data_IF_440402365116
#
_entry.id   IF_440402365116
#
_cell.length_a   1.000
_cell.length_b   1.000
_cell.length_c   1.000
_cell.angle_alpha   90.00
_cell.angle_beta   90.00
_cell.angle_gamma   90.00
#
_symmetry.space_group_name_H-M   'P 1'
#
loop_
_entity.id
_entity.type
_entity.pdbx_description
1 polymer ?
#
# COMPACT_ATOMS: atom_id res chain seq x y z
N UNK A 1 1.85 11.76 13.53
CA UNK A 1 1.65 11.18 12.05
C UNK A 1 0.21 12.67 11.82
N UNK A 2 0.49 13.69 12.15
CA UNK A 2 -0.49 14.63 11.40
C UNK A 2 -0.40 15.83 10.25
N UNK A 3 0.48 15.58 9.39
CA UNK A 3 0.84 16.35 8.31
C UNK A 3 0.36 15.68 6.51
N UNK A 4 -0.32 14.64 6.91
CA UNK A 4 -1.12 14.29 5.56
C UNK A 4 -2.56 13.66 5.50
N UNK A 5 -3.09 15.00 4.99
CA UNK A 5 -4.24 14.66 4.56
C UNK A 5 -5.39 14.74 3.40
N UNK A 6 -4.72 15.81 2.67
CA UNK A 6 -5.69 16.91 1.39
C UNK A 6 -5.84 15.68 0.57
N UNK A 7 -4.68 14.68 0.55
CA UNK A 7 -5.41 13.83 -0.63
C UNK A 7 -6.07 12.43 -0.37
N UNK A 8 -6.42 12.05 0.74
CA UNK A 8 -6.96 11.06 1.88
C UNK A 8 -8.42 11.38 2.20
N UNK A 9 -9.04 12.63 2.59
CA UNK A 9 -9.31 13.19 3.17
C UNK A 9 -10.77 13.28 2.40
N UNK A 10 -10.07 13.59 0.90
CA UNK A 10 -11.34 13.58 -0.16
C UNK A 10 -11.94 12.10 -0.69
N UNK A 11 -11.36 11.47 -0.15
CA UNK A 11 -11.75 10.15 -0.56
C UNK A 11 -12.25 8.49 0.69
N UNK A 12 -11.74 9.36 1.12
CA UNK A 12 -12.52 8.65 3.21
C UNK A 12 -12.23 9.01 4.39
N UNK A 13 -13.36 9.40 5.11
CA UNK A 13 -13.34 9.43 6.98
C UNK A 13 -14.80 10.39 7.00
N UNK A 14 -15.55 9.93 8.30
CA UNK A 14 -16.20 9.63 9.27
C UNK A 14 -16.54 11.48 9.59
N UNK A 15 -17.23 11.97 9.78
CA UNK A 15 -17.60 13.72 10.26
C UNK A 15 -17.19 13.81 11.85
N UNK A 16 -16.16 14.38 12.04
CA UNK A 16 -16.03 15.12 13.53
C UNK A 16 -15.93 16.68 13.43
N UNK A 17 -16.90 17.11 14.19
CA UNK A 17 -17.42 18.44 14.46
C UNK A 17 -16.14 19.36 14.94
N UNK A 18 -16.14 20.30 14.35
CA UNK A 18 -15.09 21.05 14.55
C UNK A 18 -15.12 22.78 14.15
N UNK A 19 -15.00 23.64 14.78
CA UNK A 19 -15.61 25.31 14.79
C UNK A 19 -14.83 25.41 12.96
N UNK A 20 -16.10 25.98 12.98
CA UNK A 20 -16.21 26.12 11.66
C UNK A 20 -15.90 27.39 10.81
N UNK A 21 -15.08 27.76 10.05
CA UNK A 21 -15.44 28.62 8.76
C UNK A 21 -16.25 28.44 7.97
N UNK A 22 -16.78 29.90 7.91
CA UNK A 22 -18.40 29.45 7.26
C UNK A 22 -17.91 29.47 5.53
N UNK A 23 -17.71 28.09 5.25
CA UNK A 23 -17.76 27.80 3.86
C UNK A 23 -18.62 28.08 2.98
N UNK A 24 -18.69 29.30 1.85
CA UNK A 24 -19.74 29.70 0.90
C UNK A 24 -20.65 28.43 0.09
N UNK A 25 -19.99 27.76 0.13
CA UNK A 25 -20.18 26.32 -0.78
C UNK A 25 -21.52 25.75 -0.41
N UNK A 26 -22.17 26.35 -0.13
CA UNK A 26 -23.45 25.65 0.16
C UNK A 26 -24.35 24.73 0.16
N UNK A 27 -23.65 23.96 -1.26
CA UNK A 27 -24.00 22.72 -2.34
C UNK A 27 -23.72 21.71 -1.47
N UNK A 28 -22.17 21.73 -1.53
CA UNK A 28 -21.72 20.56 -0.68
C UNK A 28 -21.20 20.57 0.42
N UNK A 29 -21.86 20.04 1.61
CA UNK A 29 -21.29 20.33 2.63
C UNK A 29 -20.21 19.61 3.24
N UNK A 30 -19.89 18.27 2.67
CA UNK A 30 -18.71 17.27 2.50
C UNK A 30 -17.92 17.86 2.04
N UNK A 31 -17.66 18.53 0.82
CA UNK A 31 -16.59 19.33 0.69
C UNK A 31 -15.87 20.36 1.32
N UNK A 32 -16.95 21.52 2.05
CA UNK A 32 -16.24 21.94 3.24
C UNK A 32 -15.66 21.39 4.19
N UNK A 33 -15.93 20.48 4.52
CA UNK A 33 -15.96 19.50 5.78
C UNK A 33 -14.15 19.23 5.59
N UNK A 34 -13.82 18.92 4.31
CA UNK A 34 -12.48 18.44 3.65
C UNK A 34 -11.67 19.57 3.96
N UNK A 35 -12.30 20.80 3.28
CA UNK A 35 -11.45 21.88 3.15
C UNK A 35 -10.83 22.90 4.71
N UNK A 36 -12.07 22.47 5.40
CA UNK A 36 -11.52 22.83 7.26
C UNK A 36 -10.54 21.69 7.77
N UNK A 37 -10.92 20.70 7.50
CA UNK A 37 -10.01 19.75 8.01
C UNK A 37 -8.21 19.70 7.27
N UNK A 38 -8.28 19.68 6.16
CA UNK A 38 -6.95 19.86 5.70
C UNK A 38 -6.31 21.47 5.72
N UNK A 39 -7.08 22.87 6.13
CA UNK A 39 -6.20 24.18 6.16
C UNK A 39 -6.16 23.38 7.85
N UNK A 40 -7.19 23.01 8.89
CA UNK A 40 -6.15 22.64 10.27
C UNK A 40 -5.05 21.83 10.48
N UNK A 41 -4.79 20.98 9.53
CA UNK A 41 -3.61 20.24 9.56
C UNK A 41 -2.30 20.86 8.89
N UNK A 42 -2.59 22.10 7.68
CA UNK A 42 -1.93 22.79 7.59
C UNK A 42 -1.16 23.62 8.11
N UNK A 43 -2.16 24.20 9.21
CA UNK A 43 -1.56 25.11 10.35
C UNK A 43 -0.73 24.39 11.85
N UNK A 44 -1.40 23.03 11.71
CA UNK A 44 -0.42 21.96 12.58
C UNK A 44 1.29 22.08 11.56
N UNK A 45 1.67 21.76 10.29
CA UNK A 45 2.37 21.57 10.03
C UNK A 45 3.04 22.80 10.32
N UNK A 46 2.86 23.92 10.30
CA UNK A 46 3.05 25.25 10.15
C UNK A 46 4.04 25.58 11.48
N UNK A 47 3.03 25.58 12.22
CA UNK A 47 3.51 25.23 13.92
C UNK A 47 4.43 24.31 14.23
N UNK A 48 4.60 23.26 13.70
CA UNK A 48 5.78 22.15 13.90
C UNK A 48 6.58 22.95 13.47
N UNK A 49 7.10 22.92 12.37
CA UNK A 49 7.89 23.94 11.60
C UNK A 49 8.75 25.26 11.97
N UNK A 50 7.85 25.76 12.59
CA UNK A 50 8.35 26.48 13.65
C UNK A 50 8.70 26.39 14.62
N UNK A 51 8.11 25.49 15.84
CA UNK A 51 8.69 25.18 17.00
C UNK A 51 9.67 24.23 17.10
N UNK A 52 10.06 23.60 16.28
CA UNK A 52 11.04 22.71 16.34
C UNK A 52 12.38 23.02 14.91
N UNK A 53 12.84 24.02 14.91
CA UNK A 53 13.71 24.91 13.92
C UNK A 53 15.00 23.78 13.59
N UNK A 54 15.51 23.49 15.05
CA UNK A 54 17.03 22.44 14.89
C UNK A 54 17.00 21.02 13.82
N UNK A 55 15.46 20.76 13.88
CA UNK A 55 15.26 19.32 13.25
C UNK A 55 15.20 19.30 11.55
N UNK A 56 15.77 20.76 11.15
CA UNK A 56 15.15 21.04 9.91
C UNK A 56 16.53 21.70 9.39
N UNK A 57 16.99 21.14 8.11
CA UNK A 57 17.61 22.55 6.84
C UNK A 57 16.58 23.91 6.82
N UNK A 58 17.62 24.80 7.71
CA UNK A 58 17.41 26.02 7.04
C UNK A 58 16.44 26.76 6.09
N UNK A 59 16.91 26.58 4.98
CA UNK A 59 16.80 26.75 3.67
C UNK A 59 15.53 26.12 3.03
N UNK A 60 15.44 24.26 3.33
CA UNK A 60 14.52 23.49 2.71
C UNK A 60 13.13 23.80 3.48
N UNK A 61 13.04 23.99 4.98
CA UNK A 61 12.31 24.18 5.82
C UNK A 61 11.25 25.56 5.47
N UNK A 62 12.04 26.68 5.46
CA UNK A 62 11.79 28.02 5.39
C UNK A 62 10.78 28.17 3.57
N UNK A 63 11.71 27.07 2.77
CA UNK A 63 10.59 26.77 1.71
C UNK A 63 9.42 26.14 1.25
N UNK A 64 9.09 25.09 2.29
CA UNK A 64 8.33 24.04 2.76
C UNK A 64 7.24 24.98 3.35
N UNK A 65 7.35 25.96 4.71
CA UNK A 65 6.91 26.87 5.35
C UNK A 65 5.98 27.93 4.56
N UNK A 66 7.04 28.67 3.32
CA UNK A 66 6.19 29.27 2.14
C UNK A 66 5.14 28.79 2.04
N UNK A 67 5.52 27.35 0.68
CA UNK A 67 4.79 26.55 -0.14
C UNK A 67 3.18 26.07 1.23
N UNK A 68 3.29 25.76 2.21
CA UNK A 68 1.96 25.23 3.26
C UNK A 68 1.36 26.66 3.45
N UNK A 69 2.07 28.04 3.70
CA UNK A 69 1.33 29.29 3.60
C UNK A 69 0.64 29.72 1.80
N UNK A 70 0.88 28.69 1.05
CA UNK A 70 0.80 29.44 0.12
C UNK A 70 -0.63 28.37 -0.37
N UNK A 71 -0.87 27.00 -0.04
CA UNK A 71 -1.76 26.13 0.15
C UNK A 71 -2.54 26.93 1.14
N UNK A 72 -2.45 27.57 1.99
CA UNK A 72 -3.74 28.01 3.06
C UNK A 72 -4.65 28.70 2.26
N UNK A 73 -3.50 29.86 1.72
CA UNK A 73 -4.31 31.14 0.60
C UNK A 73 -5.31 30.64 -0.40
N UNK A 74 -4.92 28.98 -1.20
CA UNK A 74 -5.97 28.84 -1.71
C UNK A 74 -7.28 28.13 -0.94
N UNK A 75 -6.88 27.27 -0.20
CA UNK A 75 -7.89 26.36 0.25
C UNK A 75 -8.48 27.64 0.54
N UNK A 76 -7.95 29.23 1.43
CA UNK A 76 -9.33 30.13 1.93
C UNK A 76 -10.06 30.52 0.83
N UNK A 77 -9.25 30.64 -0.08
CA UNK A 77 -9.85 30.94 -1.57
C UNK A 77 -11.13 30.19 -2.18
N UNK A 78 -10.98 29.00 -1.86
CA UNK A 78 -11.91 27.63 -1.78
C UNK A 78 -12.97 28.18 -1.25
N UNK A 79 -12.94 28.28 0.12
CA UNK A 79 -13.88 28.10 0.49
C UNK A 79 -14.84 29.48 0.76
N UNK A 80 -14.39 30.59 -0.25
CA UNK A 80 -15.18 32.07 -0.74
C UNK A 80 -15.58 31.56 -1.77
N UNK A 81 -15.25 30.68 -2.88
CA UNK A 81 -16.15 30.56 -4.34
C UNK A 81 -17.25 30.08 -4.33
N UNK A 82 -18.32 30.78 -4.78
CA UNK A 82 -19.52 30.27 -5.23
C UNK A 82 -19.26 29.55 -6.57
N UNK A 83 -18.44 30.04 -7.47
CA UNK A 83 -17.86 29.14 -9.06
C UNK A 83 -17.82 28.06 -9.38
N UNK A 84 -17.69 27.02 -9.68
CA UNK A 84 -17.35 25.74 -9.79
C UNK A 84 -16.30 25.43 -10.76
N UNK A 85 -15.78 26.33 -11.67
CA UNK A 85 -15.13 26.21 -12.43
C UNK A 85 -13.65 26.95 -12.03
N UNK A 86 -13.71 27.96 -10.66
CA UNK A 86 -13.14 28.74 -10.39
C UNK A 86 -12.28 28.09 -9.39
N UNK A 87 -13.43 26.98 -8.43
CA UNK A 87 -12.84 25.91 -7.34
C UNK A 87 -12.13 24.86 -7.93
N UNK A 88 -12.27 24.50 -8.74
CA UNK A 88 -11.30 23.51 -9.53
C UNK A 88 -10.01 24.11 -9.99
N UNK A 89 -9.86 25.34 -10.39
CA UNK A 89 -8.35 26.01 -10.35
C UNK A 89 -7.35 26.30 -9.43
N UNK A 90 -8.51 26.64 -8.27
CA UNK A 90 -7.94 26.82 -7.06
C UNK A 90 -7.86 25.81 -6.63
N UNK A 91 -8.24 24.63 -6.23
CA UNK A 91 -7.74 23.42 -5.51
C UNK A 91 -7.02 23.08 -6.48
N UNK A 92 -6.41 22.44 -7.58
CA UNK A 92 -5.19 22.15 -8.20
C UNK A 92 -4.18 22.70 -7.81
N UNK A 93 -4.36 24.25 -7.31
CA UNK A 93 -2.98 25.37 -6.68
C UNK A 93 -2.99 25.06 -5.45
N UNK A 94 -3.45 24.79 -4.68
CA UNK A 94 -4.12 24.42 -2.97
C UNK A 94 -3.03 22.99 -2.94
N UNK A 95 -3.58 22.27 -4.03
CA UNK A 95 -3.22 20.50 -4.13
C UNK A 95 -1.50 20.68 -4.24
N UNK A 96 -0.95 21.19 -5.39
CA UNK A 96 0.54 21.67 -5.75
C UNK A 96 1.27 22.02 -4.82
N UNK A 97 0.89 23.19 -3.84
CA UNK A 97 1.52 23.83 -2.86
C UNK A 97 1.80 23.19 -1.81
N UNK A 98 0.62 22.19 -1.50
CA UNK A 98 0.76 21.03 -0.41
C UNK A 98 1.83 20.05 -0.71
N UNK A 99 1.58 19.43 -1.85
CA UNK A 99 2.38 18.58 -2.46
C UNK A 99 4.14 18.96 -2.92
N UNK A 100 4.44 20.33 -2.91
CA UNK A 100 5.65 21.00 -3.40
C UNK A 100 5.96 20.90 -1.85
N UNK A 101 5.49 21.73 -0.95
CA UNK A 101 5.42 21.53 0.62
C UNK A 101 6.08 20.42 1.32
N UNK A 102 5.53 19.27 0.65
CA UNK A 102 5.83 17.80 1.51
C UNK A 102 7.08 17.32 1.08
N UNK A 103 7.12 17.87 -0.01
CA UNK A 103 8.55 17.58 -0.71
C UNK A 103 9.56 17.97 -0.05
N UNK A 104 9.36 19.56 0.14
CA UNK A 104 10.69 20.37 0.57
C UNK A 104 10.70 19.50 2.13
N UNK A 105 9.85 19.35 2.88
CA UNK A 105 10.19 19.14 4.47
C UNK A 105 10.62 17.29 4.35
N UNK A 106 9.99 16.65 3.72
CA UNK A 106 11.03 15.27 3.69
C UNK A 106 12.50 15.69 3.36
N UNK A 107 12.83 16.60 2.28
CA UNK A 107 14.33 17.13 1.65
C UNK A 107 15.40 17.94 3.11
N UNK A 108 13.87 18.55 3.76
CA UNK A 108 14.88 19.08 5.00
C UNK A 108 15.31 18.64 5.78
N UNK A 109 14.62 17.27 6.31
CA UNK A 109 14.52 16.53 7.63
C UNK A 109 16.19 16.49 7.97
N UNK A 110 16.73 16.95 8.83
CA UNK A 110 18.36 15.90 9.19
C UNK A 110 18.21 15.31 9.72
N UNK A 111 19.20 14.21 9.62
CA UNK A 111 19.49 13.34 10.52
C UNK A 111 19.74 13.22 11.78
N UNK A 112 19.27 12.95 12.75
CA UNK A 112 19.67 13.14 14.21
C UNK A 112 21.03 12.33 14.36
N UNK A 113 22.28 12.99 15.10
CA UNK A 113 23.50 12.81 15.29
C UNK A 113 24.24 11.16 14.74
N UNK A 114 24.75 11.23 14.29
CA UNK A 114 26.04 10.41 13.38
C UNK A 114 26.91 9.98 14.12
N UNK A 115 26.76 9.20 15.40
CA UNK A 115 28.54 8.87 15.68
C UNK A 115 28.85 7.63 15.22
N UNK A 116 29.41 8.09 14.21
CA UNK A 116 30.56 7.82 13.68
C UNK A 116 30.72 5.88 13.43
N UNK A 117 30.18 4.74 13.09
CA UNK A 117 30.82 4.06 12.47
C UNK A 117 30.90 4.35 10.61
N UNK A 118 31.87 3.90 10.36
CA UNK A 118 31.84 4.25 8.23
C UNK A 118 30.90 3.55 7.79
N UNK A 119 29.67 3.49 7.51
CA UNK A 119 29.00 2.80 6.16
C UNK A 119 27.53 3.65 6.13
N UNK A 120 27.57 4.24 4.37
CA UNK A 120 26.96 4.98 4.40
C UNK A 120 25.43 4.96 4.59
N UNK A 121 24.90 5.34 5.29
CA UNK A 121 22.83 5.76 4.81
C UNK A 121 22.95 7.06 5.65
N UNK A 122 22.05 8.50 5.14
CA UNK A 122 21.92 9.40 6.15
C UNK A 122 20.01 9.56 6.79
N UNK A 123 19.96 8.79 7.31
CA UNK A 123 17.98 8.77 7.94
C UNK A 123 17.68 9.94 8.47
N UNK A 124 16.33 10.11 8.12
CA UNK A 124 14.95 10.98 9.00
C UNK A 124 14.48 10.24 9.84
N UNK A 125 14.44 10.43 11.23
CA UNK A 125 13.20 10.22 12.20
C UNK A 125 12.09 10.79 12.67
N UNK A 126 10.84 11.03 12.07
CA UNK A 126 10.04 11.36 12.86
C UNK A 126 9.52 10.51 13.80
N UNK A 127 9.13 10.97 15.39
CA UNK A 127 9.17 10.30 16.47
C UNK A 127 7.54 10.82 16.55
N UNK A 128 6.66 9.63 16.78
CA UNK A 128 5.35 9.77 17.24
C UNK A 128 4.76 8.59 17.60
N UNK A 129 4.55 8.32 19.24
CA UNK A 129 4.33 7.49 19.84
C UNK A 129 4.85 5.88 19.31
N UNK A 130 5.58 5.74 19.35
CA UNK A 130 6.20 4.13 19.16
C UNK A 130 6.34 3.53 18.13
N UNK A 131 6.22 4.87 16.79
CA UNK A 131 6.68 4.04 15.63
C UNK A 131 7.81 5.03 14.56
N UNK A 132 8.79 4.39 14.36
CA UNK A 132 9.95 4.57 13.42
C UNK A 132 9.20 5.05 11.99
N UNK A 133 9.83 6.11 11.50
CA UNK A 133 9.01 6.26 9.84
C UNK A 133 10.35 6.61 9.00
N UNK A 134 10.79 5.52 7.97
CA UNK A 134 11.96 5.73 7.54
C UNK A 134 11.32 5.93 5.89
N UNK A 135 11.93 6.85 5.22
CA UNK A 135 11.64 7.67 3.66
C UNK A 135 13.18 6.63 3.03
N UNK A 136 12.95 5.76 2.26
CA UNK A 136 13.74 5.48 1.15
C UNK A 136 13.97 6.44 -0.15
N UNK A 137 15.39 6.60 -0.32
CA UNK A 137 15.94 7.29 -1.38
C UNK A 137 15.24 6.83 -2.58
N UNK A 138 14.83 5.68 -3.05
CA UNK A 138 13.54 5.42 -3.80
C UNK A 138 12.03 6.18 -3.98
N UNK A 139 11.71 6.30 -2.37
CA UNK A 139 10.47 7.17 -1.83
C UNK A 139 11.02 8.81 -2.61
N UNK A 140 12.27 9.11 -2.41
CA UNK A 140 12.35 10.87 -2.34
C UNK A 140 12.87 10.61 -4.29
N UNK A 141 12.74 10.09 -4.87
CA UNK A 141 12.66 10.17 -6.24
C UNK A 141 11.72 9.70 -6.54
N UNK A 142 10.81 9.16 -6.56
CA UNK A 142 9.08 9.30 -6.56
C UNK A 142 8.25 10.28 -6.73
N UNK A 143 8.89 10.50 -4.95
CA UNK A 143 8.50 11.51 -4.42
C UNK A 143 8.19 13.41 -5.92
N UNK A 144 9.68 13.21 -5.84
CA UNK A 144 10.49 14.09 -6.68
C UNK A 144 9.41 14.22 -8.19
N UNK A 145 9.52 12.81 -8.81
CA UNK A 145 8.52 12.79 -10.11
C UNK A 145 7.56 12.83 -9.90
N UNK A 146 6.65 12.79 -9.14
CA UNK A 146 5.35 13.48 -8.75
C UNK A 146 5.35 14.55 -8.61
N UNK A 147 5.93 15.49 -7.66
CA UNK A 147 6.25 16.94 -7.85
C UNK A 147 6.45 18.08 -9.47
N UNK A 148 7.61 17.20 -10.13
CA UNK A 148 7.20 17.60 -11.68
C UNK A 148 5.79 17.12 -12.32
N UNK A 149 5.57 15.90 -11.82
CA UNK A 149 3.72 15.75 -12.87
C UNK A 149 3.41 17.06 -12.32
N UNK A 150 3.13 17.54 -11.11
CA UNK A 150 2.33 18.23 -10.56
C UNK A 150 2.63 19.79 -11.03
N UNK A 151 3.82 20.15 -11.25
CA UNK A 151 4.19 21.12 -11.27
C UNK A 151 3.81 21.41 -13.33
N UNK A 152 4.09 20.29 -13.76
CA UNK A 152 3.43 20.45 -15.00
C UNK A 152 2.22 20.35 -15.33
N UNK A 153 1.48 19.55 -14.39
CA UNK A 153 -0.33 19.75 -14.61
C UNK A 153 -0.71 21.24 -14.42
N UNK A 154 0.08 21.69 -13.34
CA UNK A 154 -0.31 23.14 -13.18
C UNK A 154 -0.15 24.80 -14.62
N UNK A 155 0.20 23.74 -15.21
CA UNK A 155 0.43 25.09 -16.66
C UNK A 155 -0.66 24.82 -17.98
N UNK A 156 -1.62 23.62 -17.55
CA UNK A 156 -2.67 22.92 -18.26
C UNK A 156 -4.14 23.91 -18.22
N UNK A 157 -4.37 24.17 -18.70
CA UNK A 157 -5.80 24.85 -18.56
C UNK A 157 -7.61 23.92 -18.95
N UNK A 158 -6.79 22.90 -19.70
CA UNK A 158 -7.96 21.70 -19.78
C UNK A 158 -8.84 20.76 -18.60
N UNK A 159 -9.82 21.37 -18.22
CA UNK A 159 -9.91 20.06 -16.95
C UNK A 159 -9.85 18.15 -17.51
N UNK A 160 -10.41 18.56 -18.58
CA UNK A 160 -10.75 16.88 -19.44
C UNK A 160 -9.24 15.93 -19.18
N UNK A 161 -8.34 16.68 -19.83
CA UNK A 161 -6.77 16.35 -19.44
C UNK A 161 -6.17 15.81 -18.13
N UNK A 162 -6.41 16.47 -17.26
CA UNK A 162 -5.61 17.00 -15.79
C UNK A 162 -7.03 15.59 -14.77
N UNK A 163 -7.82 15.30 -14.93
CA UNK A 163 -8.66 14.19 -13.99
C UNK A 163 -7.58 12.80 -13.99
N UNK A 164 -6.98 12.17 -15.28
CA UNK A 164 -6.45 10.72 -15.90
C UNK A 164 -5.05 11.27 -14.43
N UNK A 165 -4.10 12.05 -15.22
CA UNK A 165 -3.15 11.90 -14.64
C UNK A 165 -2.56 12.94 -13.08
N UNK A 166 -3.73 13.41 -12.70
CA UNK A 166 -3.87 13.93 -11.23
C UNK A 166 -4.14 12.57 -10.42
N UNK A 167 -5.13 11.78 -10.72
CA UNK A 167 -5.39 10.79 -10.04
C UNK A 167 -3.95 9.39 -10.57
N UNK A 168 -3.48 9.04 -11.28
CA UNK A 168 -1.95 8.52 -11.30
C UNK A 168 -1.22 9.22 -9.94
N UNK A 169 -1.43 10.48 -10.68
CA UNK A 169 0.14 10.85 -9.27
C UNK A 169 0.16 10.85 -8.07
N UNK A 170 -1.72 11.17 -7.45
CA UNK A 170 -1.89 10.98 -6.14
C UNK A 170 -2.34 9.15 -5.92
N UNK A 171 -2.01 8.56 -6.53
CA UNK A 171 -2.59 7.13 -6.26
C UNK A 171 -0.68 6.85 -6.28
N UNK A 172 0.26 7.10 -6.85
CA UNK A 172 1.58 7.13 -7.14
C UNK A 172 2.43 7.19 -5.33
N UNK A 173 1.61 8.17 -4.96
CA UNK A 173 2.00 8.98 -3.90
C UNK A 173 1.69 8.33 -2.57
N UNK A 174 0.03 7.75 -2.46
CA UNK A 174 -0.83 7.26 -1.71
C UNK A 174 -0.28 6.04 -1.43
N UNK A 175 0.60 4.87 -2.53
CA UNK A 175 0.89 3.71 -2.44
C UNK A 175 1.99 3.82 -2.02
N UNK A 176 3.32 5.11 -2.40
CA UNK A 176 4.53 5.32 -1.72
C UNK A 176 4.16 5.41 -0.09
N UNK A 177 3.04 6.34 0.95
CA UNK A 177 2.58 6.81 2.19
C UNK A 177 1.93 5.37 2.70
N UNK A 178 1.08 4.55 1.92
CA UNK A 178 0.59 3.26 2.62
C UNK A 178 1.19 1.97 3.14
N UNK A 179 2.54 2.21 2.83
CA UNK A 179 3.25 0.60 3.09
C UNK A 179 3.99 0.89 4.71
N UNK A 180 3.43 2.03 5.51
CA UNK A 180 3.82 2.69 6.72
C UNK A 180 3.69 1.87 7.98
N UNK A 181 2.13 1.61 7.54
CA UNK A 181 1.45 1.05 8.58
C UNK A 181 0.18 -0.33 9.37
N UNK A 182 1.12 -1.24 8.75
CA UNK A 182 1.30 -2.83 9.22
C UNK A 182 2.01 -3.28 10.43
N UNK A 183 1.85 -3.20 11.59
CA UNK A 183 2.71 -3.58 12.51
C UNK A 183 1.43 -4.72 13.94
N UNK A 184 1.76 -5.80 13.87
CA UNK A 184 1.47 -6.08 15.42
C UNK A 184 -0.05 -6.29 15.36
N UNK A 185 -0.04 -7.43 14.82
CA UNK A 185 -2.09 -8.32 14.98
C UNK A 185 -0.96 -9.80 15.19
N UNK A 186 -0.50 -10.48 15.95
CA UNK A 186 -0.26 -11.37 16.43
C UNK A 186 -1.46 -11.87 17.24
N UNK A 187 -2.68 -11.84 16.16
CA UNK A 187 -3.94 -12.59 16.60
C UNK A 187 -3.62 -14.05 16.80
N UNK A 188 -3.59 -14.23 17.90
CA UNK A 188 -3.58 -15.90 18.66
C UNK A 188 -4.33 -16.90 17.35
N UNK A 189 -3.93 -18.10 17.28
CA UNK A 189 -3.61 -19.67 16.26
C UNK A 189 -5.51 -19.80 17.23
N UNK A 190 -6.24 -18.75 17.32
CA UNK A 190 -7.74 -19.10 17.42
C UNK A 190 -8.17 -19.43 16.24
N UNK A 191 -8.90 -20.98 15.85
CA UNK A 191 -9.74 -21.49 14.79
C UNK A 191 -10.36 -20.44 14.98
N UNK A 192 -10.48 -19.37 13.74
CA UNK A 192 -11.42 -18.74 13.36
C UNK A 192 -12.68 -19.42 12.51
N UNK A 193 -13.64 -19.34 13.01
CA UNK A 193 -14.64 -20.12 12.65
C UNK A 193 -15.42 -19.85 11.11
N UNK A 194 -15.31 -20.57 10.43
CA UNK A 194 -15.09 -20.85 8.96
C UNK A 194 -17.10 -20.53 8.33
N UNK A 195 -17.10 -19.31 7.82
CA UNK A 195 -18.61 -19.14 7.89
C UNK A 195 -19.59 -20.15 6.49
N UNK A 196 -18.53 -20.66 5.44
CA UNK A 196 -19.00 -21.02 4.19
C UNK A 196 -18.61 -22.67 4.45
N UNK A 197 -19.53 -23.70 4.90
CA UNK A 197 -19.05 -25.21 5.21
C UNK A 197 -19.61 -25.95 3.99
N UNK A 198 -18.32 -26.41 3.45
CA UNK A 198 -18.32 -27.08 1.73
C UNK A 198 -16.83 -27.76 1.89
N UNK A 199 -17.42 -29.19 1.89
CA UNK A 199 -16.11 -30.40 2.05
C UNK A 199 -14.69 -30.09 2.40
N UNK A 200 -13.37 -30.01 1.87
CA UNK A 200 -12.15 -29.62 2.51
C UNK A 200 -12.13 -27.47 2.37
N UNK A 201 -12.56 -27.58 2.37
CA UNK A 201 -12.59 -25.69 1.81
C UNK A 201 -12.14 -24.97 2.74
N UNK A 202 -12.61 -25.12 4.40
CA UNK A 202 -12.20 -24.15 5.35
C UNK A 202 -10.54 -25.00 5.70
N UNK A 203 -10.20 -26.00 5.31
CA UNK A 203 -9.07 -26.58 5.98
C UNK A 203 -8.02 -26.25 4.85
N UNK A 204 -8.38 -26.10 3.76
CA UNK A 204 -7.43 -25.87 2.80
C UNK A 204 -7.13 -23.75 2.74
N UNK A 205 -7.92 -22.86 3.10
CA UNK A 205 -7.81 -21.92 3.87
C UNK A 205 -7.16 -21.46 4.91
N UNK A 206 -7.73 -22.91 5.54
CA UNK A 206 -6.76 -22.47 7.05
C UNK A 206 -5.24 -23.18 6.64
N UNK A 207 -5.07 -24.01 5.49
CA UNK A 207 -3.34 -24.35 5.33
C UNK A 207 -2.76 -23.27 4.61
N UNK A 208 -3.56 -21.95 3.67
CA UNK A 208 -3.27 -21.09 3.20
C UNK A 208 -2.64 -20.23 4.24
N UNK A 209 -3.31 -20.22 5.08
CA UNK A 209 -2.93 -18.70 5.98
C UNK A 209 -1.77 -19.51 6.96
N UNK A 210 -1.76 -20.33 7.43
CA UNK A 210 -0.96 -20.83 8.35
C UNK A 210 0.35 -21.74 7.36
N UNK A 211 0.71 -21.60 6.26
CA UNK A 211 1.61 -21.72 5.72
C UNK A 211 2.61 -19.59 5.20
N UNK A 212 1.28 -19.20 4.77
CA UNK A 212 1.91 -17.34 5.33
C UNK A 212 1.98 -17.03 6.52
N UNK A 213 1.80 -17.81 7.98
CA UNK A 213 2.51 -17.65 8.82
C UNK A 213 3.41 -18.01 9.15
N UNK A 214 4.18 -19.18 8.16
CA UNK A 214 5.67 -19.56 8.57
C UNK A 214 6.37 -18.73 7.80
N UNK A 215 5.64 -18.17 6.74
CA UNK A 215 6.61 -17.08 6.17
C UNK A 215 7.16 -16.01 6.88
N UNK A 216 6.24 -15.58 7.71
CA UNK A 216 5.85 -13.91 8.31
C UNK A 216 7.08 -14.40 9.54
N UNK A 217 6.96 -16.10 10.01
CA UNK A 217 7.36 -16.24 11.36
C UNK A 217 8.96 -16.74 11.20
N UNK A 218 9.10 -16.73 9.87
CA UNK A 218 10.79 -16.65 9.28
C UNK A 218 11.11 -15.56 8.88
N UNK A 219 10.30 -14.69 8.74
CA UNK A 219 11.06 -12.91 8.48
C UNK A 219 11.03 -12.60 10.12
N UNK A 220 10.21 -12.86 11.13
CA UNK A 220 10.84 -12.20 12.23
C UNK A 220 11.94 -12.84 13.09
N UNK A 221 11.95 -14.11 12.29
CA UNK A 221 13.20 -15.10 13.19
C UNK A 221 14.64 -15.08 12.71
N UNK A 222 14.67 -14.50 11.31
CA UNK A 222 15.38 -14.48 11.18
C UNK A 222 16.01 -12.80 9.96
N UNK A 223 16.05 -11.75 10.51
CA UNK A 223 15.91 -10.22 10.53
C UNK A 223 17.20 -10.35 9.72
N UNK A 224 18.28 -10.98 9.64
CA UNK A 224 19.68 -10.45 9.05
C UNK A 224 19.70 -11.46 7.47
N UNK A 225 19.07 -12.65 7.56
CA UNK A 225 19.07 -12.78 6.58
C UNK A 225 19.30 -13.17 5.19
N UNK A 226 17.91 -12.14 5.18
CA UNK A 226 17.27 -11.51 3.95
C UNK A 226 17.84 -9.62 4.08
N UNK A 227 17.95 -8.81 2.33
CA UNK A 227 17.75 -7.74 2.93
C UNK A 227 16.50 -7.03 3.71
N UNK A 228 16.93 -5.64 4.44
CA UNK A 228 15.73 -5.08 5.06
C UNK A 228 14.59 -4.66 4.23
N UNK A 229 14.86 -4.22 2.97
CA UNK A 229 13.81 -4.48 2.48
C UNK A 229 13.27 -5.28 1.87
N UNK A 230 13.91 -6.51 1.37
CA UNK A 230 13.25 -7.92 1.23
C UNK A 230 12.17 -8.17 2.66
N UNK A 231 12.34 -8.15 3.84
CA UNK A 231 11.80 -8.24 5.15
C UNK A 231 10.68 -7.54 5.43
N UNK A 232 10.91 -6.26 4.94
CA UNK A 232 9.68 -4.86 5.42
C UNK A 232 8.69 -5.03 4.25
N UNK A 233 8.97 -5.33 2.86
CA UNK A 233 8.11 -5.54 1.86
C UNK A 233 7.45 -7.00 1.78
N UNK A 234 8.19 -7.98 2.16
CA UNK A 234 7.37 -9.15 2.12
C UNK A 234 6.70 -9.18 3.11
N UNK A 235 7.19 -8.76 4.26
CA UNK A 235 6.13 -9.75 5.64
C UNK A 235 4.59 -8.36 5.03
N UNK A 236 5.14 -7.16 4.35
CA UNK A 236 3.70 -6.41 4.33
C UNK A 236 2.95 -6.97 3.06
N UNK A 237 3.53 -7.26 2.44
CA UNK A 237 2.21 -8.52 0.74
C UNK A 237 1.96 -9.85 1.68
N UNK A 238 2.78 -10.62 2.61
CA UNK A 238 1.76 -11.62 3.16
C UNK A 238 1.21 -11.38 4.18
N UNK A 239 0.87 -10.44 4.52
CA UNK A 239 -0.08 -9.95 5.43
C UNK A 239 -1.38 -9.17 4.65
N UNK A 240 -0.93 -8.84 3.39
CA UNK A 240 -2.29 -8.19 2.38
C UNK A 240 -3.04 -10.14 2.10
N UNK A 241 -2.12 -10.49 1.63
CA UNK A 241 -2.70 -11.98 1.59
C UNK A 241 -3.27 -12.44 2.61
N UNK A 242 -2.44 -13.02 4.24
CA UNK A 242 -3.44 -13.52 5.21
C UNK A 242 -4.87 -12.31 5.08
N UNK A 243 -4.88 -11.41 5.17
CA UNK A 243 -5.97 -10.59 5.42
C UNK A 243 -7.25 -10.87 4.50
N UNK A 244 -7.24 -10.86 3.19
CA UNK A 244 -7.88 -11.21 2.15
C UNK A 244 -8.13 -12.90 2.18
N UNK A 245 -7.25 -13.86 2.93
CA UNK A 245 -8.13 -15.17 3.49
C UNK A 245 -8.76 -14.85 4.78
N UNK A 246 -8.22 -14.48 5.86
CA UNK A 246 -9.57 -14.18 6.96
C UNK A 246 -10.94 -13.45 6.77
N UNK A 247 -10.97 -12.23 5.51
CA UNK A 247 -12.01 -11.44 5.23
C UNK A 247 -12.63 -12.69 4.46
N UNK A 248 -12.15 -14.06 3.50
CA UNK A 248 -12.98 -15.35 2.94
C UNK A 248 -13.54 -16.00 4.03
N UNK A 249 -13.06 -16.33 4.88
CA UNK A 249 -13.43 -17.32 6.35
C UNK A 249 -14.93 -16.29 6.93
N UNK A 250 -14.97 -15.31 6.85
CA UNK A 250 -16.32 -14.49 7.21
C UNK A 250 -17.34 -14.44 6.29
N UNK A 251 -17.42 -14.88 4.44
CA UNK A 251 -18.30 -14.69 3.61
C UNK A 251 -19.29 -16.06 3.71
N UNK A 252 -20.78 -15.64 3.05
CA UNK A 252 -21.59 -17.25 3.39
C UNK A 252 -22.28 -17.20 2.05
N UNK A 253 -22.05 -16.57 1.24
CA UNK A 253 -22.18 -16.92 -0.24
C UNK A 253 -21.47 -17.53 -1.24
N UNK A 254 -21.72 -18.33 -2.02
CA UNK A 254 -21.04 -18.86 -2.84
C UNK A 254 -19.70 -17.57 -3.75
N UNK A 255 -20.69 -16.65 -4.33
CA UNK A 255 -20.49 -15.79 -4.86
C UNK A 255 -18.96 -14.90 -4.23
N UNK A 256 -19.64 -14.22 -2.97
CA UNK A 256 -18.54 -13.45 -2.56
C UNK A 256 -17.58 -14.53 -1.72
N UNK A 257 -17.66 -15.70 -1.46
CA UNK A 257 -16.34 -16.60 -1.15
C UNK A 257 -15.48 -16.94 -2.51
N UNK A 258 -16.34 -16.98 -4.02
CA UNK A 258 -15.17 -16.68 -5.70
C UNK A 258 -14.38 -15.58 -5.57
N UNK A 259 -15.26 -14.33 -5.38
CA UNK A 259 -14.90 -13.20 -5.31
C UNK A 259 -14.21 -12.79 -4.31
N UNK A 260 -13.57 -13.71 -3.30
CA UNK A 260 -13.08 -13.14 -2.30
C UNK A 260 -12.00 -14.43 -2.48
N UNK A 261 -11.80 -15.21 -3.09
CA UNK A 261 -10.74 -16.38 -3.02
C UNK A 261 -9.93 -15.82 -4.58
N UNK A 262 -10.69 -15.56 -5.64
CA UNK A 262 -9.86 -14.81 -6.73
C UNK A 262 -8.66 -13.42 -6.44
N UNK A 263 -9.20 -12.70 -4.99
CA UNK A 263 -8.74 -11.58 -4.81
C UNK A 263 -7.65 -12.13 -3.81
N UNK A 264 -7.41 -13.57 -2.59
CA UNK A 264 -6.54 -13.55 -2.07
C UNK A 264 -5.69 -14.84 -2.93
N UNK A 265 -5.74 -14.74 -3.66
CA UNK A 265 -4.81 -15.82 -5.27
C UNK A 265 -4.27 -14.78 -5.74
N UNK A 266 -4.47 -13.57 -5.98
CA UNK A 266 -4.15 -12.49 -6.62
C UNK A 266 -3.22 -11.64 -5.86
N UNK A 267 -2.97 -11.91 -4.27
CA UNK A 267 -2.29 -11.10 -3.37
C UNK A 267 -1.24 -11.98 -3.06
N UNK A 268 -1.71 -13.14 -3.29
CA UNK A 268 0.04 -14.59 -2.96
C UNK A 268 0.51 -14.35 -4.20
N UNK A 269 -0.02 -14.48 -5.33
CA UNK A 269 0.96 -14.63 -6.18
C UNK A 269 1.59 -13.30 -6.68
N UNK A 270 1.11 -12.15 -6.49
CA UNK A 270 1.88 -10.74 -6.19
C UNK A 270 2.69 -10.88 -5.14
N UNK A 271 2.94 -11.51 -3.92
CA UNK A 271 3.51 -11.76 -2.86
C UNK A 271 4.78 -12.28 -2.87
N UNK A 272 4.49 -13.62 -3.83
CA UNK A 272 5.16 -14.55 -4.68
C UNK A 272 6.24 -13.77 -5.64
N UNK A 273 5.95 -13.21 -6.54
CA UNK A 273 6.51 -12.53 -7.60
C UNK A 273 7.75 -11.75 -6.96
N UNK A 274 7.30 -11.11 -6.09
CA UNK A 274 7.96 -9.95 -5.16
C UNK A 274 9.35 -10.90 -4.37
N UNK A 275 8.91 -11.86 -4.20
CA UNK A 275 9.73 -12.82 -3.36
C UNK A 275 11.10 -13.35 -4.52
N UNK A 276 10.02 -13.84 -5.28
CA UNK A 276 11.09 -14.24 -6.42
C UNK A 276 11.95 -12.83 -6.91
N UNK A 277 11.07 -11.83 -7.58
CA UNK A 277 11.92 -11.07 -7.96
C UNK A 277 13.50 -10.41 -7.30
N UNK A 278 13.21 -10.38 -6.23
CA UNK A 278 14.14 -9.49 -4.91
C UNK A 278 14.96 -10.71 -4.63
N UNK A 279 14.90 -12.12 -4.64
CA UNK A 279 15.99 -12.67 -4.16
C UNK A 279 16.63 -12.73 -5.76
N UNK A 280 16.25 -12.86 -6.99
CA UNK A 280 16.91 -12.81 -7.99
C UNK A 280 17.72 -12.22 -8.82
N UNK A 281 17.37 -10.80 -7.87
CA UNK A 281 18.09 -9.57 -8.01
C UNK A 281 18.93 -9.15 -7.23
N UNK A 282 19.13 -9.86 -6.48
CA UNK A 282 20.32 -9.24 -5.23
C UNK A 282 21.34 -9.88 -5.52
N UNK A 283 22.61 -9.38 -5.58
CA UNK A 283 24.16 -9.14 -5.99
C UNK A 283 25.04 -10.21 -5.17
N UNK A 284 24.45 -10.74 -4.11
CA UNK A 284 25.30 -11.47 -3.29
C UNK A 284 24.59 -12.93 -3.91
N UNK A 285 25.19 -13.08 -5.14
CA UNK A 285 24.30 -14.75 -5.81
C UNK A 285 26.31 -15.62 -4.62
N UNK A 286 25.60 -16.80 -4.94
CA UNK A 286 26.62 -17.90 -4.10
C UNK A 286 26.36 -17.82 -2.36
N UNK A 287 25.44 -16.90 -1.78
CA UNK A 287 25.27 -17.30 -0.87
C UNK A 287 24.24 -18.20 -0.21
N UNK A 288 24.69 -19.45 0.13
CA UNK A 288 23.71 -21.01 0.39
C UNK A 288 22.66 -20.49 1.50
N UNK A 289 23.12 -20.05 2.47
CA UNK A 289 22.17 -19.46 3.25
C UNK A 289 20.91 -18.77 3.08
N UNK A 290 21.25 -17.75 2.27
CA UNK A 290 20.22 -17.16 1.70
C UNK A 290 19.31 -17.72 0.85
N UNK A 291 19.99 -18.21 0.05
CA UNK A 291 19.18 -19.22 -1.55
C UNK A 291 18.38 -20.43 -0.30
N UNK A 292 18.24 -20.91 0.54
CA UNK A 292 17.85 -21.94 1.42
C UNK A 292 16.89 -20.82 2.12
N UNK A 293 16.75 -19.78 2.45
CA UNK A 293 16.26 -18.62 3.14
C UNK A 293 14.90 -18.24 1.99
N UNK A 294 15.23 -18.04 0.61
CA UNK A 294 15.06 -17.61 -0.65
C UNK A 294 13.62 -18.47 -0.63
N UNK A 295 14.20 -19.80 -0.94
CA UNK A 295 13.54 -20.74 -1.25
C UNK A 295 12.43 -21.74 -0.46
N UNK A 296 12.95 -21.47 0.92
CA UNK A 296 11.99 -21.37 2.16
C UNK A 296 10.42 -20.80 1.76
N UNK A 297 10.85 -19.04 1.82
CA UNK A 297 9.87 -18.23 1.64
C UNK A 297 9.15 -18.66 0.34
N UNK A 298 9.60 -18.72 -0.57
CA UNK A 298 8.84 -19.22 -1.56
C UNK A 298 7.73 -20.57 -1.30
N UNK A 299 8.83 -21.52 -0.85
CA UNK A 299 7.95 -22.85 -0.74
C UNK A 299 6.43 -22.76 0.04
N UNK A 300 6.77 -21.46 1.20
CA UNK A 300 5.70 -21.18 2.16
C UNK A 300 4.93 -20.41 1.40
N UNK A 301 4.16 -19.17 0.60
CA UNK A 301 3.94 -18.34 -0.32
C UNK A 301 3.63 -19.27 -1.18
N UNK A 302 4.39 -20.44 -2.21
CA UNK A 302 3.46 -21.08 -3.09
C UNK A 302 2.92 -22.12 -2.80
N UNK A 303 3.22 -22.96 -1.57
CA UNK A 303 2.09 -23.89 -0.65
C UNK A 303 0.88 -22.92 -0.18
N UNK A 304 0.64 -22.06 -0.33
CA UNK A 304 -0.40 -20.90 0.25
C UNK A 304 -1.61 -20.22 -1.03
N UNK A 305 -0.92 -20.74 -2.44
CA UNK A 305 -1.19 -20.55 -3.24
C UNK A 305 -1.80 -21.63 -3.91
N UNK A 306 -1.45 -23.11 -3.63
CA UNK A 306 -1.97 -24.22 -3.79
C UNK A 306 -3.16 -24.30 -3.22
N UNK A 307 -3.12 -24.15 -1.50
CA UNK A 307 -4.03 -24.31 -0.88
C UNK A 307 -5.19 -23.58 -1.62
N UNK A 308 -5.37 -22.65 -2.20
CA UNK A 308 -6.50 -21.15 -2.32
C UNK A 308 -6.70 -22.20 -3.54
N UNK A 309 -6.18 -22.78 -4.20
CA UNK A 309 -6.47 -23.24 -5.62
C UNK A 309 -7.42 -24.51 -5.68
N UNK A 310 -6.87 -25.33 -4.14
CA UNK A 310 -8.15 -26.86 -3.73
C UNK A 310 -9.09 -26.28 -3.40
N UNK A 311 -9.13 -24.79 -2.68
CA UNK A 311 -10.09 -24.24 -2.17
C UNK A 311 -11.02 -23.52 -3.21
N UNK A 312 -10.63 -23.43 -4.28
CA UNK A 312 -11.34 -22.74 -5.64
C UNK A 312 -12.57 -23.99 -6.09
N UNK A 313 -11.49 -25.11 -6.43
CA UNK A 313 -12.11 -26.26 -7.07
C UNK A 313 -13.31 -26.80 -6.06
N UNK A 314 -13.69 -26.42 -5.08
CA UNK A 314 -14.25 -27.24 -4.17
C UNK A 314 -15.50 -26.11 -3.85
N UNK A 315 -15.09 -24.77 -3.96
CA UNK A 315 -16.48 -23.70 -4.25
C UNK A 315 -17.14 -23.59 -5.22
N UNK A 316 -16.46 -24.44 -6.36
CA UNK A 316 -17.02 -23.90 -8.20
C UNK A 316 -17.84 -25.01 -8.35
N UNK A 317 -18.98 -24.64 -8.31
CA UNK A 317 -20.17 -25.77 -8.52
C UNK A 317 -20.26 -25.85 -9.85
N UNK A 318 -20.06 -24.75 -11.36
CA UNK A 318 -20.15 -24.79 -12.49
C UNK A 318 -19.62 -25.80 -13.07
N UNK A 319 -19.66 -26.89 -13.96
CA UNK A 319 -19.18 -28.27 -14.25
C UNK A 319 -18.46 -27.47 -15.47
N UNK A 320 -18.80 -26.24 -15.95
CA UNK A 320 -18.03 -25.93 -17.20
C UNK A 320 -16.61 -25.22 -16.66
N UNK A 321 -17.09 -24.17 -15.65
CA UNK A 321 -15.43 -23.37 -15.05
C UNK A 321 -14.81 -24.75 -14.62
N UNK A 322 -15.98 -25.58 -13.78
CA UNK A 322 -14.83 -26.52 -12.83
C UNK A 322 -14.38 -27.51 -14.21
N UNK A 323 -14.28 -27.55 -15.16
CA UNK A 323 -13.82 -28.35 -16.01
C UNK A 323 -12.39 -27.45 -16.69
N UNK A 324 -12.74 -26.23 -16.94
CA UNK A 324 -11.29 -25.19 -16.93
C UNK A 324 -10.57 -25.00 -16.25
N UNK A 325 -11.02 -25.13 -15.05
CA UNK A 325 -9.98 -25.36 -13.78
C UNK A 325 -9.28 -26.75 -13.25
N UNK A 326 -9.79 -27.94 -13.63
CA UNK A 326 -9.13 -29.05 -13.66
C UNK A 326 -8.13 -29.09 -15.02
N UNK A 327 -8.40 -29.12 -16.07
CA UNK A 327 -7.47 -28.65 -17.42
C UNK A 327 -6.48 -27.66 -17.01
N UNK A 328 -6.39 -26.75 -16.47
CA UNK A 328 -5.47 -25.42 -15.78
C UNK A 328 -4.91 -26.03 -14.92
N UNK A 329 -5.03 -27.19 -14.14
CA UNK A 329 -4.41 -27.79 -12.86
C UNK A 329 -3.86 -29.04 -13.27
N UNK A 330 -3.99 -29.69 -14.55
CA UNK A 330 -3.29 -30.81 -14.81
C UNK A 330 -2.82 -30.42 -15.70
N UNK A 331 -2.23 -29.70 -16.59
CA UNK A 331 -1.77 -29.14 -17.79
C UNK A 331 -0.55 -28.43 -16.59
N UNK A 332 -0.43 -27.88 -15.84
CA UNK A 332 0.33 -27.64 -14.69
C UNK A 332 1.14 -28.71 -13.86
N UNK A 333 0.29 -29.63 -13.78
CA UNK A 333 1.00 -31.09 -12.82
C UNK A 333 1.49 -31.49 -13.96
N UNK A 334 0.95 -31.49 -15.20
CA UNK A 334 1.86 -32.58 -16.34
C UNK A 334 2.75 -31.81 -16.82
N UNK A 335 3.29 -31.10 -16.40
CA UNK A 335 4.71 -29.71 -16.77
C UNK A 335 5.84 -30.11 -16.01
N UNK A 336 5.70 -30.98 -14.64
CA UNK A 336 6.83 -30.81 -13.45
C UNK A 336 6.61 -32.14 -13.33
N UNK A 337 7.35 -32.81 -13.18
CA UNK A 337 7.94 -34.48 -12.66
C UNK A 337 7.33 -34.56 -11.08
N UNK A 338 7.58 -32.91 -10.26
CA UNK A 338 7.71 -33.00 -8.89
C UNK A 338 7.10 -31.35 -8.65
N UNK A 339 5.73 -31.04 -8.84
CA UNK A 339 5.55 -30.00 -8.51
C UNK A 339 5.50 -28.98 -7.88
N UNK A 340 6.70 -28.37 -7.38
CA UNK A 340 7.00 -27.66 -6.81
C UNK A 340 6.67 -26.15 -6.02
N UNK A 341 5.86 -26.27 -4.57
CA UNK A 341 5.81 -24.74 -4.94
C UNK A 341 6.38 -23.62 -4.85
N UNK A 342 7.43 -24.11 -5.56
CA UNK A 342 8.10 -22.85 -6.39
C UNK A 342 7.43 -22.13 -7.59
N UNK A 343 7.16 -23.04 -8.38
CA UNK A 343 6.57 -23.08 -9.62
C UNK A 343 4.60 -22.43 -9.77
N UNK A 344 4.31 -22.74 -8.50
CA UNK A 344 3.23 -22.26 -8.08
C UNK A 344 2.34 -21.01 -8.85
N UNK A 345 3.46 -20.04 -8.59
CA UNK A 345 3.40 -18.71 -9.70
C UNK A 345 2.45 -19.02 -11.13
N UNK A 346 2.55 -20.01 -11.61
CA UNK A 346 2.11 -20.30 -13.08
C UNK A 346 1.07 -20.59 -12.69
N UNK A 347 0.54 -21.81 -12.13
CA UNK A 347 -0.72 -22.66 -11.55
C UNK A 347 -1.69 -21.47 -11.23
N UNK A 348 -1.25 -20.28 -10.20
CA UNK A 348 -2.37 -18.88 -10.33
C UNK A 348 -2.63 -17.96 -11.23
N UNK A 349 -1.76 -18.11 -12.41
CA UNK A 349 -2.41 -17.21 -13.43
C UNK A 349 -3.61 -18.12 -13.62
N UNK A 350 -2.95 -19.31 -14.42
CA UNK A 350 -3.91 -20.18 -15.27
C UNK A 350 -5.67 -20.27 -14.95
N UNK A 351 -5.19 -20.48 -13.43
CA UNK A 351 -6.90 -20.43 -12.04
C UNK A 351 -6.99 -19.35 -12.78
N UNK A 352 -6.83 -17.99 -12.41
CA UNK A 352 -6.95 -16.96 -12.04
C UNK A 352 -7.69 -15.98 -14.02
N UNK A 353 -7.03 -16.85 -14.60
CA UNK A 353 -7.17 -16.95 -16.23
C UNK A 353 -8.80 -17.05 -16.21
N UNK A 354 -8.35 -18.54 -16.01
CA UNK A 354 -10.08 -19.22 -16.37
C UNK A 354 -11.06 -19.15 -15.69
N UNK A 355 -11.04 -17.92 -14.26
CA UNK A 355 -12.10 -17.77 -13.39
C UNK A 355 -13.02 -16.06 -13.73
N UNK A 356 -11.62 -15.78 -14.89
CA UNK A 356 -12.02 -14.41 -15.79
C UNK A 356 -12.97 -14.70 -17.14
N UNK A 357 -12.51 -16.08 -17.82
CA UNK A 357 -13.61 -16.21 -18.92
C UNK A 357 -15.10 -16.45 -18.46
N UNK A 358 -15.08 -17.00 -17.42
CA UNK A 358 -16.40 -17.28 -16.84
C UNK A 358 -17.12 -16.35 -16.00
N UNK A 359 -16.88 -14.96 -15.89
CA UNK A 359 -17.44 -13.61 -15.07
C UNK A 359 -17.90 -12.62 -16.35
#
# INVERSE_FOLDING_TARGET
MRMLFFAASVLFIPSVATPDFECDYKEVKEFCIHLNHAYKLNQEALKYFDTQPQHWDKLLAKNATSRLRQADKAIFKLMQLGNPEEIFNWLKKALAFECGALVRAILACKPKNSHIIQEKDEYCIFEYQYTYVTVPESSTKRISQADELLQNLLTKTDQKELIEPLKKALKAKLGALTQTKVGAEESSESDQECAYTSGSFCDDLNSAYKSNLKALKFFNKHPNRLDENFIKNGTTRIHQANKSIRDIMEKRTQQEVLAGLKKALGRERGALTWAKLTCLTDTRRGDIEREESCTFVYSKIGAGIQELVEAIKEVVTDPEMRGKLLEAYEDFYGQFDSPNPIEALALGQKILDAMKQNS
#
